data_IF_446577572723
#
_entry.id   IF_446577572723
#
_cell.length_a   1.000
_cell.length_b   1.000
_cell.length_c   1.000
_cell.angle_alpha   90.00
_cell.angle_beta   90.00
_cell.angle_gamma   90.00
#
_symmetry.space_group_name_H-M   'P 1'
#
loop_
_entity.id
_entity.type
_entity.pdbx_description
1 polymer ?
#
# COMPACT_ATOMS: atom_id res chain seq x y z
N UNK A 1 -16.25 3.66 20.88
CA UNK A 1 -16.98 3.99 18.54
C UNK A 1 -15.73 3.67 18.23
N UNK A 2 -15.26 2.26 17.74
CA UNK A 2 -13.92 1.92 17.09
C UNK A 2 -14.56 0.80 16.04
N UNK A 3 -14.77 1.56 15.17
CA UNK A 3 -15.59 0.96 13.48
C UNK A 3 -13.92 0.79 12.90
N UNK A 4 -12.90 0.46 13.72
CA UNK A 4 -11.47 0.19 13.26
C UNK A 4 -11.58 -0.37 12.05
N UNK A 5 -12.08 -0.16 10.87
CA UNK A 5 -12.02 -0.08 9.61
C UNK A 5 -10.58 -0.96 9.24
N UNK A 6 -10.13 -1.91 8.90
CA UNK A 6 -8.56 -2.00 8.02
C UNK A 6 -8.22 -1.04 7.52
N UNK A 7 -7.16 -0.02 7.18
CA UNK A 7 -6.95 0.42 6.33
C UNK A 7 -6.09 -0.63 5.11
N UNK A 8 -5.89 -0.02 4.04
CA UNK A 8 -5.74 -0.76 2.43
C UNK A 8 -4.11 -0.53 2.88
N UNK A 9 -3.53 0.25 3.05
CA UNK A 9 -1.73 0.79 3.03
C UNK A 9 -1.68 0.93 4.50
N UNK A 10 -0.20 0.63 5.11
CA UNK A 10 0.77 1.05 6.60
C UNK A 10 1.16 1.71 6.52
N UNK A 11 0.45 3.22 6.00
CA UNK A 11 1.38 4.44 5.07
C UNK A 11 1.29 5.09 7.03
N UNK A 12 0.18 4.63 8.03
CA UNK A 12 0.23 5.35 9.13
C UNK A 12 1.43 4.91 10.08
N UNK A 13 1.33 2.97 10.24
CA UNK A 13 2.23 2.42 10.92
C UNK A 13 3.43 2.74 10.74
N UNK A 14 3.98 2.96 9.40
CA UNK A 14 5.15 3.58 9.01
C UNK A 14 5.76 5.24 9.52
N UNK A 15 5.04 5.99 9.75
CA UNK A 15 5.32 7.50 9.99
C UNK A 15 5.20 7.52 11.54
N UNK A 16 4.44 6.47 12.17
CA UNK A 16 4.61 6.28 13.79
C UNK A 16 5.94 5.93 14.28
N UNK A 17 6.41 5.17 13.27
CA UNK A 17 7.61 4.47 14.07
C UNK A 17 8.43 5.30 13.89
N UNK A 18 8.55 6.25 13.87
CA UNK A 18 9.17 8.33 14.15
C UNK A 18 8.91 8.95 15.27
N UNK A 19 9.42 9.88 16.28
CA UNK A 19 9.37 10.67 17.19
C UNK A 19 8.34 11.63 16.64
N UNK A 20 7.35 11.75 17.59
CA UNK A 20 5.51 12.97 17.20
C UNK A 20 6.47 14.38 16.46
N UNK A 21 7.85 14.42 16.58
CA UNK A 21 7.93 15.94 15.86
C UNK A 21 8.51 15.30 14.32
N UNK A 22 9.12 14.19 14.15
CA UNK A 22 9.59 13.85 12.90
C UNK A 22 8.31 13.54 12.01
N UNK A 23 7.01 12.79 13.12
CA UNK A 23 6.14 12.76 12.19
C UNK A 23 5.66 14.09 11.55
N UNK A 24 5.47 15.67 12.24
CA UNK A 24 4.71 16.43 11.99
C UNK A 24 5.80 17.00 10.61
N UNK A 25 7.09 16.77 11.13
CA UNK A 25 7.94 16.75 9.48
C UNK A 25 7.48 16.55 8.44
N UNK A 26 7.42 15.05 8.64
CA UNK A 26 7.75 13.97 7.63
C UNK A 26 6.24 14.38 6.84
N UNK A 27 4.65 14.80 7.41
CA UNK A 27 3.82 15.15 6.67
C UNK A 27 3.64 16.05 5.91
N UNK A 28 4.74 17.22 6.49
CA UNK A 28 4.96 18.59 5.14
C UNK A 28 5.69 17.87 4.41
N UNK A 29 6.91 17.14 4.41
CA UNK A 29 7.98 17.00 3.58
C UNK A 29 7.55 16.43 2.34
N UNK A 30 6.47 14.85 2.73
CA UNK A 30 6.53 13.81 1.95
C UNK A 30 5.78 14.61 0.68
N UNK A 31 4.41 15.37 0.84
CA UNK A 31 4.28 15.74 -0.37
C UNK A 31 4.60 16.55 -1.48
N UNK A 32 5.50 16.89 -0.61
CA UNK A 32 6.41 17.90 -1.83
C UNK A 32 7.25 17.14 -2.29
N UNK A 33 8.26 15.80 -2.01
CA UNK A 33 8.55 14.90 -2.21
C UNK A 33 8.19 14.12 -3.42
N UNK A 34 6.86 13.72 -3.51
CA UNK A 34 6.04 13.12 -4.41
C UNK A 34 5.34 14.00 -4.97
N UNK A 35 5.31 14.61 -5.10
CA UNK A 35 4.51 16.24 -6.10
C UNK A 35 3.21 15.86 -5.86
N UNK A 36 2.75 15.51 -4.63
CA UNK A 36 1.31 15.03 -4.26
C UNK A 36 0.51 16.70 -3.38
N UNK A 37 -0.78 16.62 -3.28
CA UNK A 37 -0.75 17.70 -1.93
C UNK A 37 -1.36 17.27 -0.79
N UNK A 38 -0.93 18.17 0.43
CA UNK A 38 -1.36 17.39 1.86
C UNK A 38 -2.64 16.50 1.96
N UNK A 39 -3.82 17.08 1.00
CA UNK A 39 -5.00 16.38 0.79
C UNK A 39 -4.86 15.26 0.57
N UNK A 40 -3.97 14.95 -0.77
CA UNK A 40 -3.96 13.87 -1.60
C UNK A 40 -3.26 12.64 -0.18
N UNK A 41 -2.09 13.24 0.25
CA UNK A 41 -1.71 11.95 1.31
C UNK A 41 -2.40 12.40 2.56
N UNK A 42 -3.66 12.86 3.08
CA UNK A 42 -4.57 12.33 4.26
C UNK A 42 -5.64 11.04 3.32
N UNK A 43 -5.67 11.52 1.93
CA UNK A 43 -6.63 10.03 1.28
C UNK A 43 -6.10 8.96 1.33
N UNK A 44 -4.66 8.93 0.83
CA UNK A 44 -3.85 7.99 0.60
C UNK A 44 -3.80 6.93 1.94
N UNK A 45 -3.41 8.06 3.31
CA UNK A 45 -3.09 7.22 4.50
C UNK A 45 -4.31 6.74 5.26
N UNK A 46 -5.75 7.14 4.76
CA UNK A 46 -7.03 6.44 5.32
C UNK A 46 -7.63 5.81 4.19
N UNK A 47 -7.64 5.42 3.23
CA UNK A 47 -8.19 4.35 2.21
C UNK A 47 -8.06 2.71 3.05
N UNK A 48 -9.33 3.07 3.38
CA UNK A 48 -9.94 1.41 3.50
C UNK A 48 -10.01 0.09 2.37
N UNK A 49 -9.61 -0.87 3.43
CA UNK A 49 -9.41 -2.13 2.90
C UNK A 49 -10.20 -2.72 1.13
N UNK A 50 -11.39 -2.27 1.42
CA UNK A 50 -12.48 -2.56 1.07
C UNK A 50 -12.87 -1.28 -0.27
N UNK A 51 -12.34 -0.51 -0.06
CA UNK A 51 -12.72 1.04 -0.64
C UNK A 51 -12.07 0.42 -2.16
N UNK A 52 -12.83 0.92 -2.98
CA UNK A 52 -12.15 0.96 -4.47
C UNK A 52 -11.49 1.80 -4.95
N UNK A 53 -11.12 2.72 -4.09
CA UNK A 53 -10.22 3.53 -4.42
C UNK A 53 -9.04 3.56 -4.42
N UNK A 54 -7.46 3.90 -4.96
CA UNK A 54 -6.45 3.08 -4.95
C UNK A 54 -5.26 4.56 -5.26
N UNK A 55 -3.77 4.04 -4.73
CA UNK A 55 -3.12 4.95 -4.98
C UNK A 55 -2.39 4.74 -6.18
N UNK A 56 -1.93 5.82 -7.06
CA UNK A 56 -1.17 5.50 -8.17
C UNK A 56 -0.11 4.53 -8.10
N UNK A 57 0.19 3.30 -8.77
CA UNK A 57 1.40 2.60 -8.90
C UNK A 57 2.66 3.58 -8.62
N UNK A 58 3.03 4.47 -9.24
CA UNK A 58 4.19 5.20 -8.91
C UNK A 58 4.41 5.70 -7.51
N UNK A 59 3.18 6.29 -6.98
CA UNK A 59 3.10 6.83 -5.67
C UNK A 59 3.34 5.48 -4.54
N UNK A 60 2.98 4.64 -4.75
CA UNK A 60 3.19 3.46 -3.71
C UNK A 60 4.50 3.09 -3.84
N UNK A 61 5.33 2.64 -5.28
CA UNK A 61 7.02 2.37 -5.47
C UNK A 61 7.59 3.51 -4.65
N UNK A 62 7.30 4.90 -4.45
CA UNK A 62 7.61 6.02 -3.93
C UNK A 62 7.71 5.95 -2.17
N UNK A 63 6.75 5.59 -1.81
CA UNK A 63 6.64 5.25 -0.62
C UNK A 63 6.72 4.01 0.26
N UNK A 64 7.08 2.97 -1.23
CA UNK A 64 8.34 1.72 -0.36
C UNK A 64 9.60 2.12 -0.77
N UNK A 65 10.16 2.76 -1.02
CA UNK A 65 11.63 3.55 -1.17
C UNK A 65 11.60 4.24 -0.06
N UNK A 66 10.62 5.56 0.26
CA UNK A 66 10.67 6.60 1.51
C UNK A 66 10.96 5.73 2.72
N UNK A 67 10.07 4.27 2.72
CA UNK A 67 10.26 3.48 4.09
C UNK A 67 10.93 2.04 4.28
N UNK A 68 11.73 2.33 3.01
CA UNK A 68 12.94 0.85 3.25
C UNK A 68 12.10 -0.39 3.12
N UNK A 69 11.07 -0.16 2.16
CA UNK A 69 9.93 -1.50 2.51
C UNK A 69 10.23 -2.17 0.60
N UNK A 70 10.04 -3.77 0.95
CA UNK A 70 9.74 -4.31 -0.22
C UNK A 70 8.84 -4.13 -1.17
N UNK A 71 8.67 -4.59 -2.52
CA UNK A 71 7.90 -4.38 -3.64
C UNK A 71 6.62 -4.84 -2.69
N UNK A 72 5.51 -4.42 -3.17
CA UNK A 72 4.56 -4.93 -2.33
C UNK A 72 4.28 -4.85 -0.80
N UNK A 73 5.49 -4.63 -0.02
CA UNK A 73 5.55 -4.15 0.86
C UNK A 73 5.02 -2.89 1.73
N UNK A 74 4.13 -2.22 1.12
CA UNK A 74 3.69 -0.94 1.94
C UNK A 74 1.47 -1.43 1.85
N UNK A 75 1.43 -2.35 1.59
CA UNK A 75 -0.04 -3.22 1.68
C UNK A 75 -0.46 -3.49 2.90
N UNK A 76 -1.26 -3.31 3.96
CA UNK A 76 -1.49 -4.22 4.81
C UNK A 76 -1.93 -5.33 5.11
N UNK A 77 -2.29 -6.06 3.74
CA UNK A 77 -3.06 -7.72 3.20
C UNK A 77 -1.96 -7.62 2.09
N UNK A 78 -1.12 -8.86 1.59
CA UNK A 78 -0.78 -9.33 0.83
C UNK A 78 -1.51 -9.95 -0.58
N UNK A 79 -1.03 -9.05 -1.77
CA UNK A 79 -2.13 -10.12 -2.79
C UNK A 79 -1.32 -10.79 -3.07
N UNK A 80 -2.63 -12.08 -3.15
CA UNK A 80 -1.73 -13.71 -3.78
C UNK A 80 -2.29 -13.72 -4.97
N UNK A 81 -1.96 -14.06 -5.99
CA UNK A 81 -2.56 -14.55 -7.92
C UNK A 81 -2.14 -15.68 -8.23
N UNK A 82 -2.34 -16.22 -9.13
CA UNK A 82 -2.14 -17.47 -9.65
C UNK A 82 -0.57 -17.07 -10.52
N UNK A 83 0.12 -18.07 -10.68
CA UNK A 83 0.82 -17.68 -11.83
C UNK A 83 0.51 -17.83 -12.80
N UNK A 84 0.56 -17.38 -14.08
CA UNK A 84 0.62 -17.88 -15.52
C UNK A 84 0.54 -19.02 -15.79
N UNK A 85 1.61 -20.03 -15.21
CA UNK A 85 1.25 -21.58 -15.06
C UNK A 85 0.05 -22.34 -14.50
N UNK A 86 -0.05 -21.44 -13.38
CA UNK A 86 -0.73 -22.47 -12.58
C UNK A 86 -2.33 -21.48 -13.33
N UNK A 87 -2.32 -20.54 -14.17
CA UNK A 87 -3.77 -20.84 -14.59
C UNK A 87 -3.87 -21.85 -16.02
N UNK A 88 -2.85 -22.10 -16.89
CA UNK A 88 -2.45 -22.58 -18.27
C UNK A 88 -2.67 -24.13 -17.97
N UNK A 89 -2.44 -24.65 -16.42
CA UNK A 89 -2.19 -26.28 -16.43
C UNK A 89 -3.35 -26.62 -15.44
N UNK A 90 -4.16 -24.82 -15.03
CA UNK A 90 -5.33 -25.52 -14.91
C UNK A 90 -6.59 -25.99 -16.13
N UNK A 91 -6.69 -25.28 -17.28
CA UNK A 91 -7.65 -25.69 -18.39
C UNK A 91 -6.71 -26.93 -18.89
N UNK A 92 -6.04 -27.70 -18.76
CA UNK A 92 -5.16 -29.06 -19.47
C UNK A 92 -6.00 -30.07 -18.34
N UNK A 93 -6.43 -30.92 -19.45
CA UNK A 93 -7.35 -31.72 -18.36
C UNK A 93 -5.93 -32.75 -18.32
N UNK A 94 -6.18 -32.98 -16.59
CA UNK A 94 -4.96 -34.40 -16.15
C UNK A 94 -5.01 -35.87 -16.97
N UNK A 95 -3.88 -35.40 -18.09
CA UNK A 95 -3.81 -36.66 -18.59
C UNK A 95 -3.46 -37.56 -17.48
N UNK A 96 -4.30 -38.35 -17.46
CA UNK A 96 -4.35 -39.72 -16.66
C UNK A 96 -3.17 -40.48 -16.76
N UNK A 97 -2.95 -40.76 -15.80
CA UNK A 97 -1.40 -42.02 -15.21
C UNK A 97 -2.56 -43.33 -15.33
#
# INVERSE_FOLDING_TARGET
MSDSAVRKYKINECLLKRSIDHHRVAIRKIPNYMGISLNTLHNYRNILFNDPQDIPHEIVVLFEQLFELQPGGLLNKPIRGKTLDDLINSELPQKGK
#
